data_IF_163630121915
#
_entry.id   IF_163630121915
#
_cell.length_a   1.000
_cell.length_b   1.000
_cell.length_c   1.000
_cell.angle_alpha   90.00
_cell.angle_beta   90.00
_cell.angle_gamma   90.00
#
_symmetry.space_group_name_H-M   'P 1'
#
loop_
_entity.id
_entity.type
_entity.pdbx_description
1 polymer ?
#
# COMPACT_ATOMS: atom_id res chain seq x y z
N UNK A 1 29.26 1.00 1.35
CA UNK A 1 28.83 0.44 -0.26
C UNK A 1 26.98 1.26 0.26
N UNK A 2 27.31 2.33 -0.15
CA UNK A 2 25.65 3.42 -0.14
C UNK A 2 25.18 3.86 -1.70
N UNK A 3 24.73 2.87 -2.11
CA UNK A 3 24.08 3.15 -3.93
C UNK A 3 22.53 3.30 -3.61
N UNK A 4 21.95 2.37 -3.11
CA UNK A 4 20.43 1.85 -2.95
C UNK A 4 19.83 2.66 -1.50
N UNK A 5 19.19 3.06 -1.46
CA UNK A 5 17.90 3.76 -0.61
C UNK A 5 17.07 2.19 -0.34
N UNK A 6 17.07 1.88 1.44
CA UNK A 6 16.40 0.78 1.75
C UNK A 6 14.91 0.66 1.61
N UNK A 7 14.44 2.27 1.78
CA UNK A 7 12.96 2.52 1.83
C UNK A 7 12.47 2.25 0.35
N UNK A 8 13.25 3.28 -0.85
CA UNK A 8 13.03 2.61 -2.25
C UNK A 8 13.14 1.36 -3.03
N UNK A 9 14.06 0.51 -2.37
CA UNK A 9 13.90 -1.21 -2.76
C UNK A 9 12.44 -1.91 -1.90
N UNK A 10 12.11 -1.56 -0.28
CA UNK A 10 10.83 -1.50 -0.17
C UNK A 10 9.62 -1.71 -1.17
N UNK A 11 9.58 0.06 -1.77
CA UNK A 11 8.39 0.89 -2.18
C UNK A 11 8.66 -0.48 -3.50
N UNK A 12 9.46 -0.44 -4.27
CA UNK A 12 9.69 -1.57 -5.37
C UNK A 12 8.63 -3.22 -5.23
N UNK A 13 9.05 -3.51 -3.65
CA UNK A 13 8.40 -5.16 -3.50
C UNK A 13 7.08 -5.14 -3.23
N UNK A 14 6.74 -4.01 -3.11
CA UNK A 14 4.98 -3.32 -2.98
C UNK A 14 4.26 -3.12 -4.34
N UNK A 15 5.50 -2.80 -5.27
CA UNK A 15 4.62 -2.57 -6.72
C UNK A 15 4.54 -4.08 -7.57
N UNK A 16 2.81 -3.66 -8.24
CA UNK A 16 2.63 -4.51 -9.15
C UNK A 16 3.77 -5.32 -9.85
N UNK A 17 5.00 -4.59 -10.32
CA UNK A 17 6.18 -5.12 -11.48
C UNK A 17 6.21 -6.53 -10.44
N UNK A 18 7.62 -6.38 -8.92
CA UNK A 18 7.14 -7.46 -8.13
C UNK A 18 6.65 -8.58 -8.23
N UNK A 19 5.10 -8.20 -7.87
CA UNK A 19 4.52 -9.26 -7.63
C UNK A 19 3.76 -10.18 -8.81
N UNK A 20 3.74 -9.43 -10.07
CA UNK A 20 3.02 -10.33 -10.65
C UNK A 20 4.89 -11.23 -11.53
N UNK A 21 5.89 -10.21 -11.46
CA UNK A 21 7.40 -11.07 -11.07
C UNK A 21 7.47 -12.24 -10.15
N UNK A 22 7.19 -12.71 -8.79
CA UNK A 22 7.15 -12.89 -7.77
C UNK A 22 5.88 -14.41 -8.27
N UNK A 23 5.29 -14.17 -9.08
CA UNK A 23 3.54 -14.64 -9.05
C UNK A 23 3.84 -15.85 -10.53
N UNK A 24 4.79 -15.39 -11.47
CA UNK A 24 5.22 -15.53 -12.80
C UNK A 24 6.47 -17.25 -12.16
N UNK A 25 7.31 -16.44 -10.80
CA UNK A 25 8.41 -17.34 -10.09
C UNK A 25 8.15 -18.35 -9.01
N UNK A 26 7.30 -17.96 -8.76
CA UNK A 26 6.69 -19.11 -7.33
C UNK A 26 6.36 -20.23 -8.10
N UNK A 27 7.17 -21.45 -7.34
CA UNK A 27 6.41 -22.69 -7.20
C UNK A 27 5.39 -22.59 -7.31
N UNK A 28 4.65 -23.29 -8.15
CA UNK A 28 2.99 -24.09 -8.77
C UNK A 28 2.82 -25.08 -6.96
N UNK A 29 3.11 -24.69 -5.86
CA UNK A 29 2.88 -25.28 -4.84
C UNK A 29 1.82 -24.77 -4.12
N UNK A 30 0.98 -25.37 -2.57
CA UNK A 30 -0.14 -24.53 -2.07
C UNK A 30 -0.04 -23.10 -1.24
N UNK A 31 1.77 -23.42 -1.14
CA UNK A 31 1.82 -22.14 -0.69
C UNK A 31 3.19 -21.31 -1.85
N UNK A 32 2.53 -20.17 -1.99
CA UNK A 32 3.58 -19.10 -3.17
C UNK A 32 4.33 -18.95 -2.53
N UNK A 33 5.60 -19.91 -2.84
CA UNK A 33 6.98 -19.49 -1.99
C UNK A 33 7.63 -18.93 -3.35
N UNK A 34 9.00 -17.37 -3.08
CA UNK A 34 9.82 -17.23 -4.09
C UNK A 34 11.28 -17.93 -3.54
N UNK A 35 11.64 -18.29 -4.40
CA UNK A 35 12.99 -19.11 -3.63
C UNK A 35 13.93 -17.69 -3.93
N UNK A 36 15.30 -17.79 -2.63
CA UNK A 36 15.80 -16.83 -2.45
C UNK A 36 17.16 -16.74 -3.99
N UNK A 37 16.77 -17.61 -4.68
CA UNK A 37 17.59 -17.62 -6.16
C UNK A 37 16.86 -17.24 -7.04
N UNK A 38 15.43 -16.84 -6.98
CA UNK A 38 14.62 -16.01 -7.37
C UNK A 38 14.55 -14.71 -7.57
N UNK A 39 15.03 -14.25 -6.30
CA UNK A 39 14.80 -13.37 -5.52
C UNK A 39 16.18 -12.35 -5.93
N UNK A 40 16.96 -13.15 -6.35
CA UNK A 40 18.36 -12.38 -6.51
C UNK A 40 18.65 -12.30 -7.89
N UNK A 41 17.78 -12.74 -8.65
CA UNK A 41 17.91 -12.66 -10.45
C UNK A 41 16.58 -11.72 -10.73
N UNK A 42 15.73 -11.21 -9.70
CA UNK A 42 15.00 -9.75 -9.67
C UNK A 42 15.85 -8.38 -10.69
N UNK A 43 15.31 -8.28 -11.48
CA UNK A 43 16.03 -6.82 -11.67
C UNK A 43 15.23 -5.67 -11.35
N UNK A 44 15.47 -4.67 -10.74
CA UNK A 44 15.55 -3.78 -9.99
C UNK A 44 16.25 -2.94 -11.09
N UNK A 45 15.10 -1.69 -11.22
CA UNK A 45 15.04 -0.27 -11.41
C UNK A 45 15.85 0.75 -10.78
N UNK A 46 16.77 0.60 -10.95
CA UNK A 46 18.27 1.61 -9.70
C UNK A 46 18.20 3.35 -10.37
N UNK A 47 17.02 4.32 -10.20
CA UNK A 47 17.55 5.59 -11.18
C UNK A 47 19.07 5.62 -9.90
N UNK A 48 19.16 7.55 -10.02
CA UNK A 48 20.21 8.16 -9.48
C UNK A 48 20.03 8.07 -7.74
N UNK A 49 20.14 8.53 -6.96
CA UNK A 49 20.60 8.60 -5.43
C UNK A 49 19.39 9.85 -5.55
N UNK A 50 19.07 10.56 -6.50
CA UNK A 50 18.00 11.71 -6.37
C UNK A 50 17.02 11.39 -6.67
N UNK A 51 17.01 11.17 -7.67
CA UNK A 51 15.61 10.15 -8.33
C UNK A 51 14.32 9.39 -7.21
N UNK A 52 16.09 8.11 -6.65
CA UNK A 52 15.45 7.52 -5.56
C UNK A 52 14.44 8.40 -4.40
N UNK A 53 14.97 9.10 -4.01
CA UNK A 53 14.43 9.76 -2.61
C UNK A 53 13.28 10.91 -3.47
N UNK A 54 13.04 11.64 -4.37
CA UNK A 54 12.01 12.28 -4.96
C UNK A 54 11.00 10.97 -5.41
N UNK A 55 10.80 9.99 -5.73
CA UNK A 55 9.72 9.10 -6.02
C UNK A 55 9.10 8.31 -4.56
N UNK A 56 10.37 8.31 -3.48
CA UNK A 56 9.54 8.06 -2.26
C UNK A 56 9.03 9.23 -1.44
N UNK A 57 9.08 10.21 -1.85
CA UNK A 57 8.86 11.36 -1.11
C UNK A 57 7.12 11.74 -1.89
N UNK A 58 7.27 11.43 -3.08
CA UNK A 58 6.11 11.67 -3.59
C UNK A 58 5.32 10.24 -3.41
N UNK A 59 5.70 9.41 -3.62
CA UNK A 59 4.70 7.89 -2.82
C UNK A 59 4.15 8.10 -1.75
N UNK A 60 4.88 8.66 -1.09
CA UNK A 60 4.65 8.86 0.81
C UNK A 60 3.64 9.88 0.94
N UNK A 61 3.98 10.73 -0.06
CA UNK A 61 2.42 12.20 -0.15
C UNK A 61 1.31 11.59 -0.09
N UNK A 62 1.63 10.77 -1.61
CA UNK A 62 0.36 9.99 -2.08
C UNK A 62 0.00 9.16 -1.27
N UNK A 63 0.32 8.15 -0.33
CA UNK A 63 -0.28 7.40 0.92
C UNK A 63 -0.47 8.20 1.70
N UNK A 64 -0.38 9.75 2.42
CA UNK A 64 -1.00 9.99 3.46
C UNK A 64 -2.10 10.98 2.81
N UNK A 65 -1.97 10.73 1.86
CA UNK A 65 -3.62 11.33 1.18
C UNK A 65 -4.67 10.14 0.87
N UNK A 66 -3.98 9.26 0.96
CA UNK A 66 -5.11 7.99 0.86
C UNK A 66 -5.23 7.63 2.46
N UNK A 67 -4.47 7.98 3.54
CA UNK A 67 -5.11 7.37 4.68
C UNK A 67 -6.05 8.61 5.38
N UNK A 68 -5.82 10.03 5.07
CA UNK A 68 -6.50 11.12 5.40
C UNK A 68 -7.68 10.84 4.48
N UNK A 69 -8.35 10.49 3.61
CA UNK A 69 -9.33 10.53 2.60
C UNK A 69 -10.19 8.95 3.43
N UNK A 70 -9.24 8.00 3.25
CA UNK A 70 -9.96 6.74 4.31
C UNK A 70 -10.50 7.09 5.55
N UNK A 71 -9.71 7.92 6.45
CA UNK A 71 -10.57 8.69 7.76
C UNK A 71 -11.49 8.88 7.33
N UNK A 72 -11.50 9.71 6.24
CA UNK A 72 -13.02 10.74 5.91
C UNK A 72 -13.73 10.13 6.25
N UNK A 73 -14.26 9.38 4.83
CA UNK A 73 -14.86 8.04 4.38
C UNK A 73 -15.45 7.81 5.84
N UNK A 74 -14.76 7.12 6.34
CA UNK A 74 -14.94 6.54 7.91
C UNK A 74 -15.63 7.01 9.09
N UNK A 75 -15.30 8.39 9.32
CA UNK A 75 -15.95 9.89 10.24
C UNK A 75 -17.33 10.22 9.68
N UNK A 76 -17.18 10.18 8.10
CA UNK A 76 -18.86 10.17 7.63
C UNK A 76 -19.73 9.24 7.95
N UNK A 77 -19.03 8.28 7.81
CA UNK A 77 -19.92 6.86 7.62
C UNK A 77 -20.57 6.55 8.87
N UNK A 78 -19.59 6.64 10.55
CA UNK A 78 -20.29 7.01 11.86
C UNK A 78 -21.19 7.89 11.81
N UNK A 79 -20.95 8.97 11.36
CA UNK A 79 -21.90 10.15 11.60
C UNK A 79 -23.29 10.03 11.16
N UNK A 80 -23.30 9.56 9.81
CA UNK A 80 -24.21 9.06 9.17
C UNK A 80 -25.52 7.66 10.50
N UNK A 81 -24.02 7.03 10.51
CA UNK A 81 -25.52 5.48 11.42
C UNK A 81 -25.57 6.00 12.72
N UNK A 82 -25.16 7.61 13.47
CA UNK A 82 -25.41 7.97 14.45
C UNK A 82 -26.68 8.77 14.43
N UNK A 83 -27.00 9.61 12.97
CA UNK A 83 -28.45 10.67 12.85
C UNK A 83 -29.24 9.66 12.99
N UNK A 84 -29.07 8.48 11.83
CA UNK A 84 -29.80 7.51 11.93
C UNK A 84 -30.46 7.03 12.96
N UNK A 85 -29.88 6.84 13.77
CA UNK A 85 -30.38 6.10 15.40
C UNK A 85 -30.94 7.41 16.25
N UNK A 86 -30.42 8.51 15.96
CA UNK A 86 -31.25 9.70 16.52
C UNK A 86 -32.46 10.11 15.86
N UNK A 87 -32.72 9.57 14.69
CA UNK A 87 -33.54 9.94 14.18
C UNK A 87 -34.76 8.71 14.47
N UNK A 88 -34.23 7.53 14.55
CA UNK A 88 -35.30 6.45 14.91
C UNK A 88 -35.72 6.44 16.42
N UNK A 89 -34.92 7.00 16.89
CA UNK A 89 -35.39 7.28 18.47
C UNK A 89 -36.28 8.04 18.60
N UNK A 90 -35.68 9.69 18.14
CA UNK A 90 -37.19 10.87 18.44
C UNK A 90 -38.25 9.97 17.61
N UNK A 91 -38.64 9.31 16.75
CA UNK A 91 -39.82 9.04 15.92
C UNK A 91 -40.08 7.70 16.82
N UNK A 92 -40.20 6.81 17.76
CA UNK A 92 -40.55 5.87 18.17
C UNK A 92 -40.48 6.33 19.50
N UNK A 93 -39.89 7.97 20.53
CA UNK A 93 -40.11 8.00 21.52
C UNK A 93 -41.30 8.87 21.72
N UNK A 94 -42.07 8.99 20.38
CA UNK A 94 -43.51 9.09 20.51
C UNK A 94 -44.63 8.44 20.50
#
# INVERSE_FOLDING_TARGET
MTGTSKHYIKQIIKTKYFIIYASDKASETTIKNLSLKGMRMFLVPLPSIVEQQIIIERVDKLMAMIDELEKQVTDRKSRSEMLMQSVLREVFSR
#
